data_IF_045950684636
#
_entry.id   IF_045950684636
#
_cell.length_a   1.000
_cell.length_b   1.000
_cell.length_c   1.000
_cell.angle_alpha   90.00
_cell.angle_beta   90.00
_cell.angle_gamma   90.00
#
_symmetry.space_group_name_H-M   'P 1'
#
loop_
_entity.id
_entity.type
_entity.pdbx_description
1 polymer ?
#
# COMPACT_ATOMS: atom_id res chain seq x y z
N UNK A 1 -1.66 42.54 6.09
CA UNK A 1 -2.68 41.42 6.98
C UNK A 1 -2.76 40.07 5.89
N UNK A 2 -1.30 39.54 6.20
CA UNK A 2 -0.51 38.34 5.00
C UNK A 2 -1.06 37.23 5.34
N UNK A 3 -2.24 36.82 4.87
CA UNK A 3 -2.80 34.96 5.47
C UNK A 3 -1.41 34.22 4.65
N UNK A 4 -0.99 33.07 5.28
CA UNK A 4 -0.01 32.28 4.82
C UNK A 4 -0.76 31.30 4.36
N UNK A 5 -1.70 31.25 3.39
CA UNK A 5 -2.18 30.30 2.71
C UNK A 5 -1.33 29.05 2.25
N UNK A 6 -1.05 28.11 3.06
CA UNK A 6 -0.11 27.03 2.86
C UNK A 6 -0.74 26.22 1.62
N UNK A 7 -0.21 26.32 0.60
CA UNK A 7 -0.64 26.17 -0.62
C UNK A 7 -1.46 24.20 -0.70
N UNK A 8 -2.26 24.17 -0.50
CA UNK A 8 -3.40 22.89 -0.56
C UNK A 8 -2.73 22.54 -1.87
N UNK A 9 -2.39 22.85 -2.88
CA UNK A 9 -2.21 22.34 -3.95
C UNK A 9 -0.74 21.92 -3.95
N UNK A 10 0.42 21.81 -2.75
CA UNK A 10 1.33 21.18 -2.56
C UNK A 10 1.19 20.06 -1.48
N UNK A 11 0.13 20.46 -0.48
CA UNK A 11 0.18 18.55 -0.26
C UNK A 11 -0.47 18.17 -0.86
N UNK A 12 -1.59 18.35 -1.63
CA UNK A 12 -1.85 17.29 -3.22
C UNK A 12 -0.73 16.88 -3.58
N UNK A 13 -0.27 17.87 -4.47
CA UNK A 13 1.14 17.17 -4.89
C UNK A 13 2.52 16.37 -4.06
N UNK A 14 2.29 16.09 -3.10
CA UNK A 14 2.80 15.59 -2.27
C UNK A 14 2.34 14.20 -1.50
N UNK A 15 1.10 14.23 -1.60
CA UNK A 15 0.17 12.65 -2.07
C UNK A 15 0.49 11.97 -2.94
N UNK A 16 -0.32 12.97 -3.85
CA UNK A 16 0.02 12.28 -5.52
C UNK A 16 1.33 11.89 -5.53
N UNK A 17 1.96 12.14 -5.48
CA UNK A 17 3.66 11.28 -5.92
C UNK A 17 3.53 10.45 -5.08
N UNK A 18 3.19 9.88 -3.94
CA UNK A 18 2.85 9.02 -3.37
C UNK A 18 2.12 7.53 -4.25
N UNK A 19 1.19 7.90 -4.60
CA UNK A 19 0.08 7.19 -5.47
C UNK A 19 0.65 6.67 -6.81
N UNK A 20 1.73 7.22 -7.31
CA UNK A 20 2.42 6.69 -8.42
C UNK A 20 3.44 5.67 -8.41
N UNK A 21 3.46 4.38 -9.22
CA UNK A 21 3.81 3.07 -8.91
C UNK A 21 3.30 2.04 -7.98
N UNK A 22 2.46 2.65 -7.62
CA UNK A 22 1.40 1.64 -6.20
C UNK A 22 0.23 0.99 -7.59
N UNK A 23 -0.15 -0.31 -6.57
CA UNK A 23 -1.32 -1.05 -7.27
C UNK A 23 -2.18 -0.07 -7.28
N UNK A 24 -3.35 -0.37 -8.34
CA UNK A 24 -4.54 0.61 -8.80
C UNK A 24 -5.25 0.37 -7.04
N UNK A 25 -5.34 -0.89 -6.99
CA UNK A 25 -6.41 -1.23 -5.72
C UNK A 25 -5.90 -0.89 -4.76
N UNK A 26 -4.76 -0.19 -4.36
CA UNK A 26 -4.57 0.21 -3.23
C UNK A 26 -4.17 1.76 -3.00
N UNK A 27 -4.31 2.34 -4.10
CA UNK A 27 -4.33 4.14 -4.58
C UNK A 27 -5.32 4.16 -4.42
N UNK A 28 -6.92 3.77 -4.67
CA UNK A 28 -8.13 4.16 -4.73
C UNK A 28 -8.53 3.42 -2.92
N UNK A 29 -7.95 2.81 -2.42
CA UNK A 29 -8.04 2.61 -0.72
C UNK A 29 -7.72 3.32 -0.07
N UNK A 30 -6.72 3.83 -0.40
CA UNK A 30 -5.62 5.06 0.41
C UNK A 30 -6.31 6.09 -0.09
N UNK A 31 -6.62 6.43 -1.31
CA UNK A 31 -7.62 7.88 -1.03
C UNK A 31 -8.98 7.89 -0.97
N UNK A 32 -9.05 6.20 0.08
CA UNK A 32 -10.78 6.52 0.39
C UNK A 32 -12.18 6.26 -0.30
N UNK A 33 -11.70 5.98 -1.72
CA UNK A 33 -12.87 5.59 -2.74
C UNK A 33 -13.40 4.67 -2.69
N UNK A 34 -14.42 4.38 -3.00
CA UNK A 34 -15.29 2.95 -3.64
C UNK A 34 -14.41 2.20 -4.55
N UNK A 35 -14.38 0.77 -4.45
CA UNK A 35 -13.56 -0.02 -5.95
C UNK A 35 -14.62 -0.11 -6.78
N UNK A 36 -13.64 0.19 -7.88
CA UNK A 36 -13.82 -0.02 -8.91
C UNK A 36 -14.87 -1.39 -9.28
N UNK A 37 -16.14 -2.10 -9.83
CA UNK A 37 -17.02 -2.73 -9.96
C UNK A 37 -16.53 -3.14 -11.49
N UNK A 38 -16.96 -4.72 -11.72
CA UNK A 38 -16.80 -5.39 -12.80
C UNK A 38 -17.26 -4.58 -13.55
N UNK A 39 -18.66 -4.60 -13.17
CA UNK A 39 -19.30 -4.48 -14.49
C UNK A 39 -19.23 -2.76 -15.17
N UNK A 40 -19.17 -2.18 -14.17
CA UNK A 40 -18.69 -0.78 -14.40
C UNK A 40 -17.60 -0.78 -15.72
N UNK A 41 -16.43 -1.42 -14.86
CA UNK A 41 -15.44 -1.83 -15.94
C UNK A 41 -15.57 -2.25 -16.84
N UNK A 42 -16.76 -3.49 -17.43
CA UNK A 42 -17.13 -3.86 -18.32
C UNK A 42 -17.89 -3.09 -19.52
N UNK A 43 -18.89 -2.46 -19.08
CA UNK A 43 -19.72 -1.73 -19.26
C UNK A 43 -19.11 -0.28 -20.18
N UNK A 44 -17.67 0.13 -19.10
CA UNK A 44 -17.43 1.44 -19.57
C UNK A 44 -16.08 0.86 -20.36
N UNK A 45 -15.38 0.14 -20.40
CA UNK A 45 -14.65 -0.69 -21.33
C UNK A 45 -14.92 -1.22 -23.15
N UNK A 46 -15.81 -1.78 -22.77
CA UNK A 46 -16.57 -2.10 -24.24
C UNK A 46 -16.43 -1.26 -25.56
N UNK A 47 -17.07 -0.10 -25.43
CA UNK A 47 -17.28 0.84 -26.21
C UNK A 47 -16.09 1.51 -26.98
N UNK A 48 -15.02 1.76 -25.91
CA UNK A 48 -13.67 2.00 -26.22
C UNK A 48 -12.15 0.77 -26.99
N UNK A 49 -13.52 -0.45 -27.07
CA UNK A 49 -12.78 -1.87 -27.83
C UNK A 49 -13.43 -1.86 -29.32
N UNK A 50 -14.02 -1.03 -29.86
CA UNK A 50 -14.81 -1.35 -31.48
C UNK A 50 -13.48 -0.95 -32.32
N UNK A 51 -12.66 -0.04 -31.84
CA UNK A 51 -11.69 0.29 -32.87
C UNK A 51 -10.54 -1.05 -32.95
N UNK A 52 -10.37 -1.39 -31.68
CA UNK A 52 -9.40 -2.66 -31.58
C UNK A 52 -9.46 -3.73 -32.11
N UNK A 53 -9.26 -4.25 -33.55
CA UNK A 53 -9.37 -5.40 -33.80
C UNK A 53 -8.86 -6.82 -32.93
N UNK A 54 -8.00 -6.68 -32.69
CA UNK A 54 -7.50 -7.93 -31.51
C UNK A 54 -8.27 -7.67 -30.14
N UNK A 55 -9.02 -6.38 -30.12
CA UNK A 55 -10.09 -6.22 -28.53
C UNK A 55 -11.10 -7.39 -28.57
N UNK A 56 -11.90 -7.73 -30.30
CA UNK A 56 -13.13 -8.27 -30.66
C UNK A 56 -13.06 -9.92 -30.65
N UNK A 57 -11.74 -10.42 -30.32
CA UNK A 57 -11.69 -11.49 -29.50
C UNK A 57 -11.80 -11.84 -27.95
N UNK A 58 -12.00 -10.90 -27.42
CA UNK A 58 -12.06 -11.05 -25.69
C UNK A 58 -13.85 -11.19 -25.34
N UNK A 59 -13.42 -12.06 -25.14
CA UNK A 59 -15.22 -12.56 -24.41
C UNK A 59 -15.03 -12.42 -22.81
N UNK A 60 -16.95 -12.48 -22.02
CA UNK A 60 -16.54 -11.76 -20.63
C UNK A 60 -15.65 -12.21 -19.77
N UNK A 61 -15.06 -13.75 -20.04
CA UNK A 61 -13.85 -14.11 -18.77
C UNK A 61 -12.91 -13.26 -19.18
N UNK A 62 -12.32 -13.10 -20.39
CA UNK A 62 -10.94 -12.49 -20.51
C UNK A 62 -11.40 -11.09 -20.07
N UNK A 63 -12.37 -10.49 -19.91
CA UNK A 63 -12.45 -9.02 -19.80
C UNK A 63 -12.88 -9.17 -18.32
N UNK A 64 -13.47 -10.42 -17.51
CA UNK A 64 -13.11 -10.10 -15.81
C UNK A 64 -11.70 -10.71 -15.75
N UNK A 65 -10.86 -11.14 -16.65
CA UNK A 65 -9.43 -11.76 -16.50
C UNK A 65 -8.75 -9.91 -16.38
N UNK A 66 -9.10 -9.37 -17.14
CA UNK A 66 -8.44 -7.99 -17.57
C UNK A 66 -8.52 -6.95 -16.40
N UNK A 67 -9.82 -6.85 -16.00
CA UNK A 67 -10.50 -5.86 -14.99
C UNK A 67 -9.45 -6.42 -13.33
N UNK A 68 -9.27 -7.70 -13.20
CA UNK A 68 -8.20 -8.10 -12.01
C UNK A 68 -6.88 -7.65 -12.14
N UNK A 69 -6.48 -7.83 -13.75
CA UNK A 69 -5.34 -7.33 -14.37
C UNK A 69 -5.17 -5.45 -13.87
N UNK A 70 -5.79 -5.13 -14.00
CA UNK A 70 -6.59 -3.54 -13.81
C UNK A 70 -6.06 -2.92 -12.08
N UNK A 71 -6.98 -3.80 -11.99
CA UNK A 71 -6.78 -3.76 -10.13
C UNK A 71 -5.15 -4.48 -9.28
N UNK A 72 -4.64 -4.67 -10.12
CA UNK A 72 -3.06 -4.76 -9.85
C UNK A 72 -2.09 -4.67 -10.51
N UNK A 73 -3.29 -3.62 -11.46
CA UNK A 73 -1.89 -3.15 -12.32
C UNK A 73 -2.07 -1.43 -12.04
N UNK A 74 -0.40 -0.72 -12.55
CA UNK A 74 0.32 -0.11 -12.12
C UNK A 74 -0.37 1.31 -11.92
N UNK A 75 -0.19 2.65 -11.31
CA UNK A 75 -0.52 3.62 -11.47
C UNK A 75 0.70 4.37 -12.08
N UNK A 76 0.77 4.92 -13.20
CA UNK A 76 1.78 5.31 -14.05
C UNK A 76 1.47 6.41 -13.64
N UNK A 77 0.94 7.49 -13.67
CA UNK A 77 0.58 8.72 -13.35
C UNK A 77 -1.25 8.97 -12.58
N UNK A 78 -0.84 10.39 -12.20
CA UNK A 78 -1.98 10.67 -11.30
C UNK A 78 -2.70 12.01 -11.36
N UNK A 79 -3.77 13.01 -11.59
CA UNK A 79 -3.98 13.95 -12.09
C UNK A 79 -5.27 14.39 -11.36
N UNK A 80 -5.56 15.76 -10.91
CA UNK A 80 -6.34 16.37 -10.57
C UNK A 80 -7.04 17.05 -11.36
N UNK A 81 -8.19 17.12 -12.51
CA UNK A 81 -8.55 17.80 -13.16
C UNK A 81 -10.51 18.43 -12.89
N UNK A 82 -9.92 19.26 -12.83
CA UNK A 82 -11.48 19.89 -12.09
C UNK A 82 -12.03 19.51 -10.66
N UNK A 83 -12.93 19.15 -10.54
CA UNK A 83 -13.17 18.13 -9.48
C UNK A 83 -12.79 16.50 -9.36
N UNK A 84 -13.01 16.13 -10.29
CA UNK A 84 -12.17 14.54 -10.63
C UNK A 84 -10.92 14.42 -10.69
N UNK A 85 -10.83 12.63 -9.86
CA UNK A 85 -9.44 12.54 -9.95
C UNK A 85 -9.37 11.81 -11.26
N UNK A 86 -8.18 11.42 -11.75
CA UNK A 86 -7.56 11.32 -13.08
C UNK A 86 -6.24 10.40 -12.83
N UNK A 87 -6.82 9.00 -13.51
CA UNK A 87 -5.53 7.70 -13.22
C UNK A 87 -5.15 7.16 -14.17
N UNK A 88 -3.91 6.97 -15.01
CA UNK A 88 -3.49 6.20 -16.06
C UNK A 88 -2.85 4.82 -15.12
N UNK A 89 -3.60 4.24 -15.58
CA UNK A 89 -3.50 2.50 -14.84
C UNK A 89 -2.92 2.30 -16.07
N UNK A 90 -1.62 1.06 -16.08
CA UNK A 90 -1.20 -0.19 -16.76
C UNK A 90 -1.37 -1.10 -16.09
N UNK A 91 -2.97 -1.72 -16.79
CA UNK A 91 -2.95 -3.57 -16.50
C UNK A 91 -2.49 -4.35 -17.46
N UNK A 92 -3.24 -5.22 -17.65
CA UNK A 92 -3.09 -6.71 -18.62
C UNK A 92 -3.44 -7.99 -18.32
N UNK A 93 -4.07 -8.57 -19.29
CA UNK A 93 -3.93 -10.48 -18.91
C UNK A 93 -3.01 -11.03 -19.83
N UNK A 94 -2.59 -12.11 -19.61
CA UNK A 94 -1.74 -12.89 -20.76
C UNK A 94 -0.46 -12.32 -21.22
N UNK A 95 -0.54 -12.28 -22.56
CA UNK A 95 0.54 -11.22 -23.46
C UNK A 95 -0.03 -10.04 -23.75
N UNK A 96 -1.45 -9.41 -23.54
CA UNK A 96 -2.01 -7.89 -23.50
C UNK A 96 -1.59 -7.27 -22.21
N UNK A 97 -0.93 -5.73 -22.54
CA UNK A 97 -0.62 -4.99 -21.36
C UNK A 97 -1.64 -3.98 -22.05
N UNK A 98 -2.61 -3.22 -21.47
CA UNK A 98 -3.38 -1.82 -21.81
C UNK A 98 -3.60 -0.99 -20.36
N UNK A 99 -3.11 0.44 -21.05
CA UNK A 99 -3.20 1.89 -20.61
C UNK A 99 -4.31 2.06 -20.48
N UNK A 100 -5.02 2.62 -19.53
CA UNK A 100 -6.75 2.57 -19.16
C UNK A 100 -6.32 4.06 -18.41
N UNK A 101 -7.33 5.82 -18.96
CA UNK A 101 -7.59 6.76 -18.01
C UNK A 101 -9.02 6.16 -17.66
N UNK A 102 -8.96 6.68 -15.96
CA UNK A 102 -9.90 6.23 -15.48
C UNK A 102 -10.18 7.19 -14.45
N UNK A 103 -11.28 7.94 -14.67
CA UNK A 103 -11.71 9.02 -14.36
C UNK A 103 -12.76 8.17 -12.75
N UNK A 104 -12.83 9.55 -11.83
CA UNK A 104 -13.68 9.10 -10.46
C UNK A 104 -14.13 10.66 -10.29
N UNK A 105 -15.30 10.79 -10.43
CA UNK A 105 -16.17 11.99 -10.42
C UNK A 105 -17.92 11.41 -10.13
N UNK A 106 -18.61 12.53 -9.31
CA UNK A 106 -19.63 12.60 -8.47
C UNK A 106 -19.85 10.55 -7.69
N UNK A 107 -19.16 10.53 -7.34
CA UNK A 107 -18.77 9.05 -6.84
C UNK A 107 -18.99 8.00 -7.45
N UNK A 108 -18.68 7.78 -9.15
CA UNK A 108 -19.22 7.07 -10.20
C UNK A 108 -17.56 7.24 -10.47
N UNK A 109 -17.14 6.10 -10.55
CA UNK A 109 -16.04 5.78 -11.82
C UNK A 109 -16.37 5.42 -13.14
N UNK A 110 -15.71 6.12 -14.18
CA UNK A 110 -15.86 6.17 -15.87
C UNK A 110 -14.46 5.32 -16.04
N UNK A 111 -14.89 4.94 -17.53
CA UNK A 111 -13.56 4.55 -18.29
C UNK A 111 -13.11 5.79 -19.22
N UNK A 112 -12.40 6.69 -19.35
CA UNK A 112 -12.89 7.83 -20.09
C UNK A 112 -11.87 7.71 -21.45
N UNK A 113 -11.00 6.63 -21.50
CA UNK A 113 -10.21 6.58 -22.93
C UNK A 113 -9.21 5.16 -22.34
N UNK A 114 -8.87 4.44 -23.39
CA UNK A 114 -7.80 3.41 -24.02
C UNK A 114 -7.12 4.16 -24.19
N UNK A 115 -6.01 4.48 -23.67
CA UNK A 115 -4.61 5.19 -24.11
C UNK A 115 -3.83 4.59 -25.22
N UNK A 116 -3.64 2.71 -24.85
CA UNK A 116 -2.98 1.94 -25.50
C UNK A 116 -3.57 0.63 -25.30
N UNK A 117 -3.53 -0.51 -26.15
CA UNK A 117 -3.24 -1.72 -26.17
C UNK A 117 -2.07 -2.38 -26.57
N UNK A 118 -1.32 -3.01 -26.22
CA UNK A 118 0.30 -3.75 -26.76
C UNK A 118 0.02 -5.43 -26.04
N UNK A 119 1.29 -5.43 -27.01
CA UNK A 119 2.27 -6.81 -26.40
C UNK A 119 2.79 -7.01 -25.77
N UNK A 120 2.65 -7.57 -24.68
CA UNK A 120 3.66 -7.78 -23.60
C UNK A 120 4.58 -9.19 -23.80
N UNK A 121 6.08 -8.97 -25.08
CA UNK A 121 7.02 -9.69 -25.00
C UNK A 121 7.23 -10.53 -23.91
N UNK A 122 7.14 -11.73 -23.47
CA UNK A 122 7.00 -12.58 -22.70
C UNK A 122 9.23 -12.59 -22.42
N UNK A 123 9.85 -12.74 -23.43
CA UNK A 123 10.90 -12.91 -23.48
C UNK A 123 11.53 -12.12 -22.12
N UNK A 124 11.37 -10.92 -21.94
CA UNK A 124 11.86 -10.10 -20.64
C UNK A 124 11.13 -10.37 -19.29
N UNK A 125 10.28 -11.80 -19.21
CA UNK A 125 9.79 -12.18 -18.23
C UNK A 125 11.02 -13.07 -17.25
N UNK A 126 10.98 -12.54 -16.29
CA UNK A 126 12.21 -13.39 -14.92
C UNK A 126 11.80 -15.06 -15.22
N UNK A 127 10.46 -15.65 -14.96
CA UNK A 127 10.11 -16.49 -15.18
C UNK A 127 10.76 -17.67 -16.58
N UNK A 128 10.43 -16.92 -17.47
CA UNK A 128 10.91 -17.29 -18.73
C UNK A 128 12.42 -17.73 -18.96
N UNK A 129 13.38 -16.79 -18.33
CA UNK A 129 14.54 -17.23 -18.10
C UNK A 129 14.70 -18.43 -17.04
N UNK A 130 14.07 -18.13 -16.09
CA UNK A 130 14.38 -19.18 -14.88
C UNK A 130 14.34 -20.74 -15.78
N UNK A 131 13.16 -20.86 -16.54
CA UNK A 131 12.55 -22.11 -17.11
C UNK A 131 13.26 -22.30 -17.72
N UNK A 132 13.77 -21.72 -18.79
CA UNK A 132 14.62 -22.07 -20.14
C UNK A 132 15.95 -22.42 -19.43
N UNK A 133 16.43 -22.13 -18.49
CA UNK A 133 17.61 -22.27 -17.74
C UNK A 133 17.46 -23.50 -17.30
N UNK A 134 16.86 -24.19 -16.55
CA UNK A 134 16.05 -25.61 -15.83
C UNK A 134 16.16 -26.38 -17.24
N UNK A 135 15.25 -26.41 -18.16
CA UNK A 135 15.09 -26.68 -19.56
C UNK A 135 16.29 -27.20 -19.71
N UNK A 136 17.01 -26.54 -20.16
CA UNK A 136 18.66 -26.27 -20.52
C UNK A 136 19.66 -27.33 -19.63
N UNK A 137 19.55 -27.09 -18.39
CA UNK A 137 20.05 -27.86 -17.50
C UNK A 137 19.84 -29.44 -17.86
N UNK A 138 18.63 -29.94 -17.61
CA UNK A 138 17.73 -31.32 -18.03
C UNK A 138 18.24 -31.59 -19.60
N UNK A 139 18.13 -31.01 -20.68
CA UNK A 139 18.90 -31.27 -21.84
C UNK A 139 20.51 -31.74 -21.48
N UNK A 140 21.10 -31.10 -21.00
CA UNK A 140 22.49 -30.55 -20.95
C UNK A 140 22.73 -32.59 -20.00
N UNK A 141 22.01 -32.64 -18.92
CA UNK A 141 22.68 -33.92 -18.37
C UNK A 141 21.81 -34.82 -19.00
N UNK A 142 20.73 -35.15 -19.88
CA UNK A 142 20.01 -36.21 -20.99
C UNK A 142 21.38 -35.91 -21.72
N UNK A 143 21.84 -35.63 -22.66
CA UNK A 143 22.83 -35.44 -23.61
C UNK A 143 24.01 -36.24 -22.94
N UNK A 144 24.27 -35.60 -21.49
CA UNK A 144 25.06 -36.33 -21.20
C UNK A 144 25.84 -37.63 -20.33
N UNK A 145 24.22 -37.72 -20.36
CA UNK A 145 23.70 -39.67 -19.69
C UNK A 145 24.14 -40.53 -20.97
N UNK A 146 23.12 -39.95 -21.90
CA UNK A 146 23.40 -40.85 -23.61
C UNK A 146 25.23 -40.76 -24.21
N UNK A 147 25.92 -40.08 -24.22
CA UNK A 147 27.16 -39.83 -24.15
C UNK A 147 28.07 -40.75 -23.46
N UNK A 148 27.64 -41.00 -22.26
CA UNK A 148 28.51 -41.92 -21.09
C UNK A 148 27.70 -43.41 -21.26
N UNK A 149 26.82 -43.09 -21.50
CA UNK A 149 25.77 -44.92 -22.25
C UNK A 149 26.57 -45.70 -23.29
N UNK A 150 27.25 -44.78 -24.33
CA UNK A 150 27.43 -45.05 -25.51
C UNK A 150 29.25 -45.72 -25.00
N UNK A 151 29.75 -45.11 -24.21
CA UNK A 151 31.22 -45.35 -23.70
C UNK A 151 31.31 -46.52 -22.49
N UNK A 152 30.96 -46.90 -21.99
CA UNK A 152 30.54 -48.08 -21.13
C UNK A 152 31.14 -49.64 -21.12
N UNK A 153 32.18 -49.29 -21.97
CA UNK A 153 33.48 -51.06 -22.71
C UNK A 153 34.72 -50.98 -22.09
N UNK A 154 35.01 -51.88 -21.43
CA UNK A 154 36.55 -51.99 -20.81
C UNK A 154 37.68 -50.72 -20.32
N UNK A 155 37.27 -50.06 -19.19
CA UNK A 155 38.60 -50.30 -18.33
C UNK A 155 39.67 -49.24 -18.20
N UNK A 156 40.16 -49.20 -17.36
CA UNK A 156 41.59 -48.19 -16.99
C UNK A 156 41.58 -47.56 -16.37
N UNK A 157 42.44 -46.70 -15.42
CA UNK A 157 42.68 -45.63 -14.62
C UNK A 157 43.22 -44.90 -15.20
N UNK A 158 42.84 -43.38 -15.12
CA UNK A 158 43.74 -42.21 -15.66
C UNK A 158 43.39 -41.04 -14.67
N UNK A 159 44.09 -40.13 -13.83
CA UNK A 159 44.27 -39.18 -12.88
C UNK A 159 43.64 -37.80 -14.28
N UNK A 160 42.99 -36.91 -13.32
CA UNK A 160 42.95 -35.75 -13.99
C UNK A 160 42.15 -34.84 -12.88
N UNK A 161 42.87 -34.80 -11.84
CA UNK A 161 42.37 -33.71 -10.77
C UNK A 161 43.80 -32.93 -10.80
N UNK A 162 43.70 -32.17 -10.65
CA UNK A 162 44.94 -30.67 -10.64
C UNK A 162 45.45 -30.07 -12.24
N UNK A 163 44.85 -28.83 -12.47
CA UNK A 163 45.60 -28.32 -12.90
C UNK A 163 44.82 -26.83 -13.31
N UNK A 164 45.28 -25.50 -12.70
CA UNK A 164 44.29 -23.83 -12.69
C UNK A 164 44.43 -23.38 -11.33
N UNK A 165 45.27 -23.32 -10.26
CA UNK A 165 45.37 -22.44 -9.18
C UNK A 165 47.04 -21.92 -9.14
N UNK A 166 47.54 -20.90 -9.67
CA UNK A 166 49.03 -20.04 -9.12
C UNK A 166 49.00 -18.85 -9.60
N UNK A 167 48.37 -18.10 -8.57
CA UNK A 167 48.73 -16.48 -8.66
C UNK A 167 48.27 -16.01 -7.83
N UNK A 168 48.88 -15.32 -6.71
CA UNK A 168 50.25 -15.10 -5.87
C UNK A 168 50.34 -14.64 -4.64
N UNK A 169 50.80 -15.19 -3.76
CA UNK A 169 50.84 -15.26 -2.21
C UNK A 169 52.01 -13.73 -1.75
N UNK A 170 51.25 -13.19 -0.67
CA UNK A 170 52.39 -12.44 0.63
C UNK A 170 51.62 -12.62 1.90
N UNK A 171 52.12 -13.01 3.22
CA UNK A 171 53.10 -12.35 4.26
C UNK A 171 52.71 -11.38 4.47
N UNK A 172 52.56 -10.84 5.93
CA UNK A 172 52.60 -11.34 6.73
C UNK A 172 51.25 -11.08 7.74
N UNK A 173 50.67 -10.86 8.80
CA UNK A 173 51.60 -11.84 9.96
C UNK A 173 50.26 -12.78 11.36
N UNK A 174 51.09 -13.12 12.22
CA UNK A 174 50.71 -13.35 13.59
C UNK A 174 49.84 -12.42 14.30
N UNK A 175 48.67 -12.77 15.33
CA UNK A 175 48.74 -12.90 16.31
C UNK A 175 47.65 -13.58 16.41
N UNK A 176 47.93 -14.77 17.97
CA UNK A 176 46.56 -15.84 18.48
C UNK A 176 45.92 -15.68 19.84
N UNK A 177 45.25 -16.68 20.56
CA UNK A 177 43.57 -16.73 19.89
C UNK A 177 42.91 -16.46 21.32
N UNK A 178 41.47 -16.49 21.45
CA UNK A 178 40.54 -17.03 22.22
C UNK A 178 39.32 -18.01 22.02
N UNK A 179 39.25 -18.57 22.64
CA UNK A 179 37.97 -19.41 23.04
C UNK A 179 36.63 -19.27 22.57
N UNK A 180 36.06 -20.37 22.39
CA UNK A 180 34.60 -21.25 22.07
C UNK A 180 33.72 -19.96 23.40
N UNK A 181 32.28 -19.95 23.22
CA UNK A 181 31.34 -19.11 23.87
C UNK A 181 29.73 -19.71 23.48
N UNK A 182 29.59 -20.42 22.59
CA UNK A 182 28.00 -20.71 22.43
C UNK A 182 27.28 -21.16 24.20
N UNK A 183 26.17 -20.27 24.10
CA UNK A 183 25.47 -20.00 25.14
C UNK A 183 23.83 -20.13 24.80
N UNK A 184 23.15 -21.39 25.40
CA UNK A 184 21.78 -21.43 24.95
C UNK A 184 20.55 -20.71 25.22
N UNK A 185 19.30 -20.21 24.93
CA UNK A 185 18.21 -19.93 25.41
C UNK A 185 17.76 -21.01 26.94
N UNK A 186 17.38 -20.50 28.20
CA UNK A 186 16.25 -20.27 29.03
C UNK A 186 16.27 -19.43 29.74
N UNK A 187 15.28 -18.09 30.03
CA UNK A 187 13.77 -19.00 30.06
C UNK A 187 13.59 -19.22 31.99
N UNK A 188 13.21 -17.91 32.48
CA UNK A 188 13.44 -17.84 33.87
C UNK A 188 13.04 -16.34 33.95
N UNK A 189 12.44 -15.37 35.58
CA UNK A 189 11.19 -16.53 36.19
C UNK A 189 10.85 -14.61 36.50
N UNK A 190 8.99 -15.11 37.26
CA UNK A 190 8.63 -14.39 37.70
C UNK A 190 9.39 -13.41 38.74
N UNK A 191 8.70 -12.17 39.25
CA UNK A 191 6.83 -12.56 40.25
C UNK A 191 6.10 -11.45 40.48
N UNK A 192 5.21 -11.13 40.60
CA UNK A 192 3.72 -10.81 40.70
C UNK A 192 3.24 -9.54 41.89
N UNK A 193 2.44 -8.82 41.49
CA UNK A 193 2.03 -7.95 42.68
C UNK A 193 0.55 -7.19 42.18
N UNK A 194 -0.77 -8.02 42.66
CA UNK A 194 -1.88 -7.04 43.35
C UNK A 194 -1.89 -5.79 42.78
N UNK A 195 -3.26 -5.48 41.83
CA UNK A 195 -4.31 -3.86 42.22
C UNK A 195 -5.27 -4.30 44.02
N UNK A 196 -5.08 -2.88 44.24
CA UNK A 196 -5.81 -2.94 45.78
C UNK A 196 -7.19 -2.34 45.54
N UNK A 197 -8.28 -3.03 46.00
CA UNK A 197 -9.61 -2.17 46.28
C UNK A 197 -9.93 -1.46 47.68
N UNK A 198 -10.33 -0.17 47.08
CA UNK A 198 -10.01 0.64 48.48
C UNK A 198 -11.87 1.29 48.25
N UNK A 199 -12.84 0.58 48.56
CA UNK A 199 -13.98 1.93 49.04
C UNK A 199 -13.94 2.29 50.51
N UNK A 200 -13.56 3.95 50.15
CA UNK A 200 -14.02 4.77 51.70
C UNK A 200 -15.02 6.01 51.37
N UNK A 201 -15.84 6.62 51.60
CA UNK A 201 -16.31 7.51 51.47
C UNK A 201 -16.48 8.70 52.44
N UNK A 202 -17.40 9.56 52.36
CA UNK A 202 -18.00 10.93 53.15
C UNK A 202 -16.96 11.86 53.07
N UNK A 203 -17.56 12.97 52.64
CA UNK A 203 -17.33 14.60 52.57
C UNK A 203 -17.68 15.66 51.29
N UNK A 204 -19.08 16.12 52.03
CA UNK A 204 -20.02 17.12 51.59
C UNK A 204 -19.01 17.89 50.56
N UNK A 205 -19.09 18.11 48.90
CA UNK A 205 -20.00 19.15 48.74
C UNK A 205 -20.60 19.10 47.43
N UNK A 206 -22.11 18.40 47.26
CA UNK A 206 -22.64 18.49 46.11
C UNK A 206 -23.65 19.83 45.77
N UNK A 207 -22.11 20.67 44.60
CA UNK A 207 -23.03 21.48 43.91
C UNK A 207 -23.60 20.95 42.91
N UNK A 208 -24.82 20.60 43.04
CA UNK A 208 -25.60 20.64 42.01
C UNK A 208 -25.62 21.24 40.64
N UNK A 209 -24.39 21.49 40.05
CA UNK A 209 -24.21 21.74 38.50
C UNK A 209 -25.34 21.02 37.76
N UNK A 210 -26.02 22.02 37.36
CA UNK A 210 -26.97 21.20 36.12
C UNK A 210 -26.62 20.82 35.07
N UNK A 211 -26.90 19.53 34.89
CA UNK A 211 -26.38 18.93 33.88
C UNK A 211 -26.75 19.35 32.48
N UNK A 212 -25.94 20.15 31.90
CA UNK A 212 -25.54 20.81 30.36
C UNK A 212 -25.81 18.67 29.63
N UNK A 213 -26.91 19.22 28.95
CA UNK A 213 -27.38 17.98 27.77
C UNK A 213 -25.66 18.14 27.11
N UNK A 214 -24.86 16.96 26.62
CA UNK A 214 -23.89 16.91 26.27
C UNK A 214 -24.48 17.49 24.56
N UNK A 215 -23.86 18.85 24.56
CA UNK A 215 -23.68 19.78 23.07
C UNK A 215 -23.35 18.79 22.07
N UNK A 216 -23.54 18.26 20.91
CA UNK A 216 -23.27 17.38 20.09
C UNK A 216 -22.54 18.46 18.89
N UNK A 217 -21.43 18.21 17.95
CA UNK A 217 -20.55 19.30 16.92
C UNK A 217 -20.48 18.19 16.09
N UNK A 218 -21.28 18.30 14.47
CA UNK A 218 -21.51 17.12 13.90
C UNK A 218 -20.70 17.50 12.85
N UNK A 219 -19.74 17.59 12.46
CA UNK A 219 -18.67 17.99 10.77
C UNK A 219 -18.57 17.07 9.84
N UNK A 220 -18.89 17.45 8.53
CA UNK A 220 -18.78 16.82 7.45
C UNK A 220 -17.39 16.72 6.66
N UNK A 221 -16.13 16.17 6.96
CA UNK A 221 -15.16 15.73 6.80
C UNK A 221 -15.26 15.20 4.99
N UNK A 222 -15.31 16.39 3.60
CA UNK A 222 -14.94 15.82 2.39
C UNK A 222 -13.90 15.35 2.25
N UNK A 223 -14.23 14.60 1.15
CA UNK A 223 -13.27 13.52 0.23
C UNK A 223 -12.29 14.58 -0.37
N UNK A 224 -10.59 14.32 0.23
CA UNK A 224 -9.29 14.96 -0.07
C UNK A 224 -9.53 16.62 1.23
N UNK A 225 -10.45 16.43 1.80
CA UNK A 225 -10.53 17.88 3.04
C UNK A 225 -9.51 17.80 3.42
N UNK A 226 -8.77 19.59 3.99
CA UNK A 226 -7.87 19.46 4.93
C UNK A 226 -8.42 19.54 6.15
N UNK A 227 -7.45 18.19 6.67
CA UNK A 227 -7.76 18.08 8.79
C UNK A 227 -7.42 19.73 9.45
N UNK A 228 -7.06 21.05 8.58
CA UNK A 228 -6.91 22.02 9.21
C UNK A 228 -8.00 22.38 9.20
N UNK A 229 -9.09 22.72 8.42
CA UNK A 229 -10.62 22.79 8.52
C UNK A 229 -10.97 22.38 9.55
N UNK A 230 -11.16 20.87 9.73
CA UNK A 230 -11.82 20.47 10.87
C UNK A 230 -11.02 21.06 12.69
N UNK A 231 -9.76 21.28 12.56
CA UNK A 231 -9.20 21.68 13.34
C UNK A 231 -9.71 23.05 13.58
N UNK A 232 -9.86 23.87 12.21
CA UNK A 232 -10.86 25.18 12.43
C UNK A 232 -12.28 24.85 13.50
N UNK A 233 -12.65 24.00 12.86
CA UNK A 233 -14.39 23.82 13.28
C UNK A 233 -14.21 23.60 14.89
N UNK A 234 -13.05 22.62 15.74
CA UNK A 234 -13.06 22.32 16.49
C UNK A 234 -12.62 23.13 17.59
N UNK A 235 -11.89 24.68 16.84
CA UNK A 235 -11.58 25.89 17.73
C UNK A 235 -12.70 26.71 17.70
N UNK A 236 -13.36 26.71 16.84
CA UNK A 236 -14.75 27.81 16.91
C UNK A 236 -15.17 27.44 17.56
N UNK A 237 -15.68 25.98 17.80
CA UNK A 237 -17.12 25.34 18.52
C UNK A 237 -16.21 25.17 19.86
N UNK A 238 -15.18 26.11 20.15
CA UNK A 238 -14.15 25.58 21.32
C UNK A 238 -14.20 24.80 22.11
N UNK A 239 -14.03 23.47 21.49
CA UNK A 239 -13.64 22.08 21.80
C UNK A 239 -12.31 21.93 21.64
N UNK A 240 -11.50 22.71 21.13
CA UNK A 240 -9.88 22.37 21.50
C UNK A 240 -9.75 23.67 21.27
N UNK A 241 -8.39 24.32 22.37
CA UNK A 241 -7.89 25.85 22.54
C UNK A 241 -6.93 26.64 21.52
N UNK A 242 -6.34 25.42 20.99
CA UNK A 242 -5.83 25.67 19.26
C UNK A 242 -5.41 25.00 18.43
N UNK A 243 -6.10 24.76 17.29
CA UNK A 243 -5.95 24.13 16.12
C UNK A 243 -3.90 23.99 15.67
N UNK A 244 -3.36 24.46 15.80
CA UNK A 244 -2.48 24.10 15.21
C UNK A 244 -1.35 23.28 15.97
N UNK A 245 -1.65 23.19 17.53
CA UNK A 245 -1.32 22.14 18.06
C UNK A 245 -2.26 21.48 18.45
N UNK A 246 -3.32 20.90 17.81
CA UNK A 246 -3.89 19.94 17.79
C UNK A 246 -3.54 19.09 16.51
N UNK A 247 -3.42 19.92 15.06
CA UNK A 247 -2.75 19.38 13.69
C UNK A 247 -1.75 18.68 13.79
N UNK A 248 -0.63 18.99 15.00
CA UNK A 248 0.93 18.65 15.26
C UNK A 248 0.00 17.90 16.19
N UNK A 249 -1.04 18.05 17.04
CA UNK A 249 -1.38 15.90 18.01
C UNK A 249 -2.00 15.18 16.78
N UNK A 250 -2.41 15.62 15.63
CA UNK A 250 -2.54 14.96 14.64
C UNK A 250 -1.59 13.91 14.26
N UNK A 251 -1.06 14.66 13.34
CA UNK A 251 0.28 14.38 12.89
C UNK A 251 0.81 13.33 13.72
N UNK A 252 1.47 13.81 14.87
CA UNK A 252 2.37 13.35 15.50
C UNK A 252 1.75 11.73 16.16
N UNK A 253 0.48 11.65 15.98
CA UNK A 253 -0.17 10.41 16.64
C UNK A 253 -1.15 9.19 15.34
N UNK A 254 -0.35 10.13 14.15
CA UNK A 254 -0.62 9.16 12.90
C UNK A 254 -2.17 9.01 12.80
N UNK A 255 -2.73 10.21 13.01
CA UNK A 255 -4.35 10.43 12.87
C UNK A 255 -4.77 10.96 11.73
N UNK A 256 -3.95 11.40 11.19
CA UNK A 256 -4.00 12.49 9.98
C UNK A 256 -3.85 11.46 8.69
N UNK A 257 -3.17 10.12 8.72
CA UNK A 257 -2.75 9.07 8.05
C UNK A 257 -4.04 8.36 7.56
N UNK A 258 -5.31 8.49 9.06
CA UNK A 258 -6.25 6.95 8.94
C UNK A 258 -7.61 7.94 9.24
N UNK A 259 -7.80 9.68 8.89
CA UNK A 259 -8.93 10.09 8.71
C UNK A 259 -9.94 9.89 7.28
N UNK A 260 -10.86 9.72 7.64
CA UNK A 260 -11.88 9.32 6.39
C UNK A 260 -13.22 9.94 6.00
N UNK A 261 -13.17 10.42 4.19
CA UNK A 261 -14.23 11.21 4.68
C UNK A 261 -15.83 10.95 5.30
N UNK A 262 -16.54 11.97 5.53
CA UNK A 262 -18.06 11.68 6.16
C UNK A 262 -17.99 12.62 7.59
N UNK A 263 -18.97 11.64 8.34
CA UNK A 263 -19.57 13.03 9.06
C UNK A 263 -18.86 12.03 10.89
N UNK A 264 -17.88 13.14 11.18
CA UNK A 264 -18.01 13.31 12.95
C UNK A 264 -18.74 13.94 14.00
N UNK A 265 -18.68 13.13 14.88
CA UNK A 265 -19.80 13.96 16.07
C UNK A 265 -18.96 13.82 17.41
N UNK A 266 -18.17 15.36 17.46
CA UNK A 266 -17.71 15.51 18.34
C UNK A 266 -18.81 16.06 19.95
N UNK A 267 -18.36 16.17 20.86
CA UNK A 267 -18.95 16.14 22.27
C UNK A 267 -18.38 17.08 23.43
N UNK A 268 -19.08 18.14 23.97
CA UNK A 268 -18.83 18.77 24.94
C UNK A 268 -18.15 18.02 26.07
N UNK A 269 -17.16 18.25 26.47
CA UNK A 269 -16.35 17.65 27.50
C UNK A 269 -15.72 16.17 27.28
N UNK A 270 -15.33 16.01 25.74
CA UNK A 270 -14.56 15.18 25.16
C UNK A 270 -13.18 15.74 25.22
N UNK A 271 -11.91 14.91 25.63
CA UNK A 271 -10.71 15.44 25.55
C UNK A 271 -10.20 15.03 24.32
N UNK A 272 -9.20 15.21 24.18
CA UNK A 272 -8.16 15.94 22.79
C UNK A 272 -7.42 14.79 22.05
N UNK A 273 -7.85 13.50 23.01
CA UNK A 273 -7.01 12.50 23.01
C UNK A 273 -8.35 11.46 22.63
N UNK A 274 -9.65 11.67 23.10
CA UNK A 274 -11.10 11.14 22.65
C UNK A 274 -11.32 11.42 21.20
N UNK A 275 -11.04 12.71 20.64
CA UNK A 275 -11.07 13.48 20.09
C UNK A 275 -10.45 12.58 18.42
N UNK A 276 -8.95 12.59 18.83
CA UNK A 276 -7.99 11.76 17.82
C UNK A 276 -8.89 10.63 17.47
N UNK A 277 -8.77 9.61 18.84
CA UNK A 277 -9.48 8.51 18.78
C UNK A 277 -10.73 8.63 17.81
N UNK A 278 -12.14 9.31 18.14
CA UNK A 278 -13.01 9.02 17.24
C UNK A 278 -12.35 10.19 15.74
N UNK A 279 -11.35 10.70 15.42
CA UNK A 279 -11.02 10.64 13.86
C UNK A 279 -10.16 9.60 13.30
N UNK A 280 -9.46 9.18 14.14
CA UNK A 280 -8.61 7.72 13.60
C UNK A 280 -9.52 6.41 13.50
N UNK A 281 -10.57 6.22 13.99
CA UNK A 281 -11.41 5.00 14.23
C UNK A 281 -12.60 5.43 13.16
N UNK A 282 -12.57 6.61 12.08
CA UNK A 282 -13.63 6.90 10.75
C UNK A 282 -14.70 7.31 11.83
N UNK A 283 -15.59 7.71 10.60
CA UNK A 283 -17.08 8.55 10.82
C UNK A 283 -18.02 7.22 11.27
N UNK A 284 -18.30 7.67 12.40
CA UNK A 284 -19.51 6.31 12.89
C UNK A 284 -21.13 6.74 11.89
N UNK A 285 -20.80 5.72 10.98
CA UNK A 285 -22.54 5.74 9.97
C UNK A 285 -23.32 4.57 11.03
#
# INVERSE_FOLDING_TARGET
MVENMVDSSTFARSFMAGTIHMSFAKAYDQLGLPSLSNDVFIRGLLPHLEDYPEAKLWDHAYLNKLWMGVLKGEVIAFDVWEEALVFYVRGGYQRQGIVLRLIYIDNVWKIDTVVSIYERQLFKATWFRNTSTIAAVVVAAFVGFLLHGQNASSDTVASSAVLMTKAVPAVVATTKPTTSGAVSKKVATQPTTKPVNTNQAIGKKVVVAKSKAKQQFVYDLPLGGSLYNLAAFLKGHHLITGAENFDMLMKSTGADQNAQPGKYIFTTGMSQAQMIQVIKHGPKG
#
